data_IF_989300084856
#
_entry.id   IF_989300084856
#
_cell.length_a   1.000
_cell.length_b   1.000
_cell.length_c   1.000
_cell.angle_alpha   90.00
_cell.angle_beta   90.00
_cell.angle_gamma   90.00
#
_symmetry.space_group_name_H-M   'P 1'
#
loop_
_entity.id
_entity.type
_entity.pdbx_description
1 polymer ?
#
# COMPACT_ATOMS: atom_id res chain seq x y z
N UNK A 1 31.94 4.50 15.25
CA UNK A 1 30.76 3.98 15.04
C UNK A 1 29.07 4.28 14.88
N UNK A 2 29.16 4.77 16.14
CA UNK A 2 26.94 5.27 16.04
C UNK A 2 26.96 6.99 15.58
N UNK A 3 27.96 7.54 15.68
CA UNK A 3 28.21 8.58 14.82
C UNK A 3 28.39 8.33 13.09
N UNK A 4 29.24 7.64 12.64
CA UNK A 4 29.47 7.25 11.63
C UNK A 4 28.17 6.74 11.01
N UNK A 5 27.46 5.84 12.02
CA UNK A 5 25.91 5.51 11.06
C UNK A 5 25.00 6.02 10.86
N UNK A 6 24.90 7.42 12.04
CA UNK A 6 23.88 8.45 11.93
C UNK A 6 24.18 9.44 10.94
N UNK A 7 25.92 9.69 10.38
CA UNK A 7 25.83 10.66 9.25
C UNK A 7 25.45 9.94 7.68
N UNK A 8 25.69 8.33 8.03
CA UNK A 8 25.50 7.39 6.75
C UNK A 8 24.12 7.75 6.57
N UNK A 9 22.89 7.57 7.52
CA UNK A 9 21.59 7.35 7.52
C UNK A 9 20.70 9.17 7.19
N UNK A 10 21.79 9.92 7.62
CA UNK A 10 21.07 11.50 7.25
C UNK A 10 21.29 11.39 5.98
N UNK A 11 22.47 11.03 4.92
CA UNK A 11 22.98 11.43 4.16
C UNK A 11 21.95 10.75 3.23
N UNK A 12 21.25 9.67 3.58
CA UNK A 12 20.97 8.38 2.30
C UNK A 12 19.23 9.31 2.31
N UNK A 13 19.04 9.34 3.52
CA UNK A 13 17.55 10.22 3.24
C UNK A 13 17.89 11.53 2.80
N UNK A 14 18.82 12.45 2.74
CA UNK A 14 19.00 13.86 1.97
C UNK A 14 18.89 13.31 0.54
N UNK A 15 20.17 12.27 0.68
CA UNK A 15 19.80 11.74 -1.00
C UNK A 15 18.83 11.41 -1.62
N UNK A 16 18.14 10.49 -1.05
CA UNK A 16 16.30 10.30 -1.49
C UNK A 16 15.49 11.55 -1.66
N UNK A 17 15.67 12.41 -0.59
CA UNK A 17 14.50 13.16 -0.28
C UNK A 17 14.94 14.32 -1.13
N UNK A 18 15.41 14.73 -1.25
CA UNK A 18 16.57 16.10 -1.91
C UNK A 18 15.81 16.24 -3.22
N UNK A 19 16.52 14.84 -4.34
CA UNK A 19 15.73 14.77 -5.30
C UNK A 19 14.52 14.78 -5.61
N UNK A 20 13.72 13.67 -4.80
CA UNK A 20 12.42 13.74 -5.01
C UNK A 20 11.43 15.15 -4.27
N UNK A 21 12.08 16.26 -4.18
CA UNK A 21 10.96 17.34 -3.61
C UNK A 21 11.59 17.93 -4.97
N UNK A 22 12.92 18.34 -5.34
CA UNK A 22 13.27 19.22 -6.28
C UNK A 22 12.44 18.80 -7.51
N UNK A 23 12.33 17.33 -8.02
CA UNK A 23 11.87 16.69 -8.87
C UNK A 23 9.89 17.45 -8.58
N UNK A 24 9.38 17.04 -7.71
CA UNK A 24 7.95 17.68 -7.52
C UNK A 24 7.76 19.13 -7.79
N UNK A 25 9.23 19.43 -6.68
CA UNK A 25 8.71 21.05 -7.37
C UNK A 25 9.25 21.56 -8.99
N UNK A 26 9.89 20.86 -9.53
CA UNK A 26 10.52 21.14 -10.52
C UNK A 26 9.03 20.65 -11.50
N UNK A 27 8.18 19.98 -11.55
CA UNK A 27 7.01 18.83 -12.14
C UNK A 27 6.37 20.17 -11.50
N UNK A 28 5.55 20.91 -10.90
CA UNK A 28 4.61 21.81 -10.04
C UNK A 28 4.98 22.96 -11.18
N UNK A 29 6.06 23.21 -11.30
CA UNK A 29 6.08 24.47 -12.02
C UNK A 29 5.61 24.22 -13.60
N UNK A 30 6.89 23.39 -14.12
CA UNK A 30 6.58 22.75 -15.35
C UNK A 30 5.30 22.51 -16.00
N UNK A 31 4.43 22.03 -15.48
CA UNK A 31 2.64 21.54 -15.43
C UNK A 31 1.96 22.62 -15.56
N UNK A 32 2.32 23.31 -14.85
CA UNK A 32 1.26 24.51 -14.35
C UNK A 32 0.62 25.23 -15.30
N UNK A 33 -0.08 24.57 -16.16
CA UNK A 33 -1.41 25.28 -17.16
C UNK A 33 -2.28 26.27 -16.59
N UNK A 34 -3.14 26.24 -17.44
CA UNK A 34 -4.09 27.63 -17.13
C UNK A 34 -5.60 26.40 -16.73
N UNK A 35 -5.58 27.14 -15.55
CA UNK A 35 -6.78 26.33 -14.30
C UNK A 35 -7.81 27.29 -15.21
N UNK A 36 -8.77 25.52 -16.07
CA UNK A 36 -10.50 25.95 -16.58
C UNK A 36 -11.02 25.03 -15.63
N UNK A 37 -12.42 25.54 -15.07
CA UNK A 37 -13.02 24.54 -14.17
C UNK A 37 -13.63 23.39 -14.11
N UNK A 38 -13.80 23.27 -15.66
CA UNK A 38 -13.81 22.04 -17.02
C UNK A 38 -12.57 20.87 -16.32
N UNK A 39 -11.44 21.18 -16.62
CA UNK A 39 -10.29 20.30 -16.31
C UNK A 39 -10.07 19.85 -14.74
N UNK A 40 -10.69 20.43 -14.15
CA UNK A 40 -10.62 20.56 -12.66
C UNK A 40 -11.87 19.66 -12.00
N UNK A 41 -12.81 19.60 -12.99
CA UNK A 41 -14.05 18.54 -12.60
C UNK A 41 -13.68 16.82 -13.25
N UNK A 42 -14.38 16.23 -12.06
CA UNK A 42 -14.22 14.75 -12.05
C UNK A 42 -14.56 14.57 -13.83
N UNK A 43 -14.33 13.60 -14.10
CA UNK A 43 -14.40 13.25 -15.53
C UNK A 43 -15.79 11.57 -14.97
N UNK A 44 -16.76 12.49 -15.87
CA UNK A 44 -18.33 11.61 -15.48
C UNK A 44 -18.29 11.54 -16.54
N UNK A 45 -18.69 10.53 -17.59
CA UNK A 45 -19.10 10.23 -18.66
C UNK A 45 -19.99 10.87 -19.32
N UNK A 46 -19.76 12.20 -19.78
CA UNK A 46 -20.53 13.81 -20.73
C UNK A 46 -21.59 14.00 -19.30
N UNK A 47 -21.99 13.75 -18.46
CA UNK A 47 -23.24 14.09 -17.37
C UNK A 47 -22.05 15.37 -16.64
N UNK A 48 -22.96 16.15 -15.65
CA UNK A 48 -22.79 16.38 -14.88
C UNK A 48 -22.46 16.01 -13.48
N UNK A 49 -21.66 16.00 -12.44
CA UNK A 49 -21.77 15.13 -10.91
C UNK A 49 -22.81 14.92 -10.45
N UNK A 50 -23.76 13.77 -10.62
CA UNK A 50 -24.97 14.01 -9.98
C UNK A 50 -25.27 12.80 -8.64
N UNK A 51 -24.93 13.33 -7.42
CA UNK A 51 -25.39 12.84 -6.41
C UNK A 51 -24.36 11.91 -5.32
N UNK A 52 -24.53 11.83 -4.52
CA UNK A 52 -22.86 11.43 -3.74
C UNK A 52 -22.25 9.85 -4.46
N UNK A 53 -20.87 10.51 -4.74
CA UNK A 53 -19.91 9.17 -4.99
C UNK A 53 -20.54 8.10 -4.54
N UNK A 54 -21.25 6.99 -5.21
CA UNK A 54 -20.27 5.31 -4.81
C UNK A 54 -19.33 5.53 -4.13
N UNK A 55 -18.93 4.97 -3.25
CA UNK A 55 -17.40 4.58 -2.79
C UNK A 55 -17.59 3.23 -2.50
N UNK A 56 -18.18 2.24 -3.49
CA UNK A 56 -17.84 0.53 -3.32
C UNK A 56 -16.86 0.17 -3.49
N UNK A 57 -15.87 -0.56 -2.13
CA UNK A 57 -15.18 -1.94 -2.15
C UNK A 57 -13.78 -0.88 -1.76
N UNK A 58 -13.39 -0.06 -1.14
CA UNK A 58 -12.19 0.68 -0.56
C UNK A 58 -11.90 -0.72 0.68
N UNK A 59 -13.03 -1.23 1.05
CA UNK A 59 -12.42 -2.42 2.26
C UNK A 59 -12.37 -4.18 1.52
N UNK A 60 -12.57 -3.94 0.71
CA UNK A 60 -12.66 -5.12 -0.72
C UNK A 60 -11.06 -5.38 -0.63
N UNK A 61 -10.58 -3.95 -0.86
CA UNK A 61 -9.11 -3.99 -1.05
C UNK A 61 -7.88 -4.45 0.04
N UNK A 62 -8.44 -3.47 1.06
CA UNK A 62 -8.11 -3.46 2.41
C UNK A 62 -7.47 -4.40 2.89
N UNK A 63 -7.83 -5.62 2.63
CA UNK A 63 -7.90 -7.38 3.17
C UNK A 63 -6.93 -7.37 2.44
N UNK A 64 -6.41 -7.22 1.24
CA UNK A 64 -5.49 -7.43 0.50
C UNK A 64 -4.37 -6.68 0.39
N UNK A 65 -4.40 -5.70 0.80
CA UNK A 65 -3.21 -4.29 1.23
C UNK A 65 -2.71 -4.90 2.75
N UNK A 66 -3.76 -5.25 3.55
CA UNK A 66 -3.41 -5.85 4.79
C UNK A 66 -2.57 -7.06 4.77
N UNK A 67 -2.59 -8.03 4.07
CA UNK A 67 -1.73 -9.32 3.55
C UNK A 67 -0.53 -8.78 3.69
N UNK A 68 -0.53 -7.84 2.31
CA UNK A 68 1.05 -7.22 1.70
C UNK A 68 1.69 -7.23 2.82
N UNK A 69 1.05 -5.94 3.59
CA UNK A 69 1.94 -5.26 4.64
C UNK A 69 2.29 -6.49 5.78
N UNK A 70 1.70 -7.16 5.99
CA UNK A 70 1.62 -8.55 7.21
C UNK A 70 3.22 -9.21 6.95
N UNK A 71 2.90 -9.42 5.25
CA UNK A 71 4.13 -10.48 4.82
C UNK A 71 5.27 -9.74 4.53
N UNK A 72 5.60 -8.40 4.03
CA UNK A 72 6.43 -7.43 3.99
C UNK A 72 8.11 -8.06 4.65
N UNK A 73 7.48 -7.89 6.27
CA UNK A 73 8.77 -8.61 6.89
C UNK A 73 9.66 -9.36 6.62
N UNK A 74 8.63 -10.61 6.76
CA UNK A 74 9.32 -11.89 6.66
C UNK A 74 9.78 -11.97 5.05
N UNK A 75 9.63 -11.18 3.78
CA UNK A 75 10.62 -11.50 2.78
C UNK A 75 11.84 -10.61 3.29
N UNK A 76 11.54 -9.83 3.95
CA UNK A 76 13.17 -8.98 4.13
C UNK A 76 13.78 -10.04 4.72
N UNK A 77 13.24 -10.75 6.17
CA UNK A 77 14.11 -12.00 7.01
C UNK A 77 14.56 -12.76 6.35
N UNK A 78 13.83 -13.53 4.70
CA UNK A 78 14.15 -14.20 4.04
C UNK A 78 15.37 -14.20 3.36
N UNK A 79 15.44 -12.45 3.12
CA UNK A 79 17.15 -11.61 2.20
C UNK A 79 18.02 -11.70 2.79
N UNK A 80 17.89 -11.15 4.40
CA UNK A 80 18.84 -10.81 5.07
C UNK A 80 19.52 -11.87 5.96
N UNK A 81 18.97 -13.22 6.32
CA UNK A 81 18.90 -14.01 7.10
C UNK A 81 20.32 -14.91 6.16
N UNK A 82 20.27 -15.70 4.58
CA UNK A 82 21.34 -15.80 3.75
C UNK A 82 22.65 -15.14 3.73
N UNK A 83 22.75 -14.07 3.75
CA UNK A 83 23.81 -12.95 3.27
C UNK A 83 24.99 -12.79 4.45
N UNK A 84 24.37 -13.35 5.77
CA UNK A 84 25.14 -13.07 6.79
C UNK A 84 26.71 -14.43 7.01
N UNK A 85 26.14 -15.56 7.11
CA UNK A 85 26.79 -16.95 8.28
C UNK A 85 27.63 -17.76 7.58
N UNK A 86 27.81 -18.22 6.39
CA UNK A 86 27.86 -19.30 5.98
C UNK A 86 27.25 -20.52 6.28
N UNK A 87 26.40 -20.42 7.41
CA UNK A 87 25.71 -21.62 7.72
C UNK A 87 24.31 -21.57 6.94
N UNK A 88 24.17 -21.08 5.47
CA UNK A 88 23.05 -21.34 4.58
C UNK A 88 22.23 -22.14 4.70
N UNK A 89 22.49 -23.39 5.25
CA UNK A 89 21.61 -24.28 5.54
C UNK A 89 20.62 -24.10 6.80
N UNK A 90 21.18 -23.51 7.66
CA UNK A 90 20.19 -23.28 8.85
C UNK A 90 19.51 -21.97 8.65
N UNK A 91 19.89 -21.01 8.00
CA UNK A 91 19.34 -19.74 7.19
C UNK A 91 18.46 -20.01 6.22
N UNK A 92 18.27 -21.00 5.49
CA UNK A 92 17.26 -21.52 4.26
C UNK A 92 16.08 -22.40 5.47
N UNK A 93 16.44 -22.99 6.46
CA UNK A 93 15.64 -23.70 7.42
C UNK A 93 14.52 -23.03 8.44
N UNK A 94 15.43 -21.78 8.43
CA UNK A 94 14.87 -20.87 9.09
C UNK A 94 13.63 -20.09 8.55
N UNK A 95 14.30 -19.75 6.89
CA UNK A 95 13.53 -19.02 6.20
C UNK A 95 12.02 -19.54 5.91
N UNK A 96 12.23 -21.29 5.42
CA UNK A 96 11.24 -22.14 5.10
C UNK A 96 10.21 -22.46 6.38
N UNK A 97 10.73 -22.12 7.55
CA UNK A 97 9.90 -22.04 9.00
C UNK A 97 9.56 -21.22 9.21
N UNK A 98 9.42 -19.73 8.78
CA UNK A 98 9.10 -18.18 9.10
C UNK A 98 8.01 -18.40 7.83
N UNK A 99 8.02 -18.46 6.24
CA UNK A 99 7.04 -18.68 5.51
C UNK A 99 5.77 -19.95 5.83
N UNK A 100 6.25 -20.90 6.60
CA UNK A 100 5.40 -22.37 6.89
C UNK A 100 4.14 -21.67 8.10
N UNK A 101 4.97 -20.76 8.64
CA UNK A 101 4.38 -19.94 10.17
C UNK A 101 3.55 -19.30 9.69
N UNK A 102 3.79 -18.48 8.01
CA UNK A 102 2.70 -17.94 7.32
C UNK A 102 1.52 -18.21 6.76
N UNK A 103 1.87 -19.40 6.37
CA UNK A 103 0.96 -19.89 5.32
C UNK A 103 -0.89 -20.06 5.93
N UNK A 104 -1.29 -20.20 7.42
CA UNK A 104 -2.13 -20.13 7.66
C UNK A 104 -3.30 -18.81 7.93
N UNK A 105 -2.35 -17.86 8.72
CA UNK A 105 -3.21 -16.37 8.57
C UNK A 105 -3.10 -15.59 7.25
N UNK A 106 -2.32 -16.35 6.63
CA UNK A 106 -2.37 -15.96 4.69
C UNK A 106 -3.67 -16.34 4.48
N UNK A 107 -3.90 -17.82 4.31
CA UNK A 107 -5.42 -18.66 4.07
C UNK A 107 -6.22 -18.12 4.86
N UNK A 108 -6.36 -17.70 6.12
CA UNK A 108 -7.24 -17.26 6.77
C UNK A 108 -7.71 -15.71 6.19
N UNK A 109 -6.22 -14.71 6.09
CA UNK A 109 -6.49 -13.46 5.54
C UNK A 109 -7.44 -13.56 4.04
N UNK A 110 -7.05 -14.52 3.06
CA UNK A 110 -7.48 -14.36 2.21
C UNK A 110 -8.62 -15.13 1.79
N UNK A 111 -9.29 -16.51 2.64
CA UNK A 111 -10.73 -16.10 2.77
C UNK A 111 -11.80 -15.43 3.30
N UNK A 112 -10.96 -14.34 4.09
CA UNK A 112 -12.02 -13.44 4.56
C UNK A 112 -12.50 -11.93 4.05
N UNK A 113 -10.88 -11.97 3.19
CA UNK A 113 -11.12 -11.08 2.33
C UNK A 113 -11.90 -11.45 1.25
N UNK A 114 -12.06 -12.45 0.97
CA UNK A 114 -13.32 -13.25 -0.23
C UNK A 114 -14.76 -12.89 -0.02
N UNK A 115 -14.95 -12.32 1.27
CA UNK A 115 -16.42 -12.55 1.89
C UNK A 115 -17.37 -10.76 1.60
N UNK A 116 -18.20 -11.31 0.39
CA UNK A 116 -18.60 -10.02 0.44
C UNK A 116 -19.34 -9.66 1.56
N UNK A 117 -19.62 -10.45 1.94
CA UNK A 117 -20.87 -9.90 3.48
C UNK A 117 -20.74 -8.86 4.12
N UNK A 118 -19.73 -9.28 4.64
CA UNK A 118 -18.69 -8.06 5.65
C UNK A 118 -18.39 -6.87 5.00
N UNK A 119 -18.49 -6.78 4.04
CA UNK A 119 -17.93 -5.79 3.08
C UNK A 119 -19.22 -4.73 2.65
N UNK A 120 -20.24 -5.02 2.15
CA UNK A 120 -21.50 -4.37 1.85
C UNK A 120 -22.02 -4.09 3.13
N UNK A 121 -21.95 -2.33 2.88
CA UNK A 121 -22.83 -1.62 3.56
C UNK A 121 -23.67 -1.91 3.46
N UNK A 122 -24.29 -1.96 4.66
CA UNK A 122 -25.94 -2.54 4.27
C UNK A 122 -26.60 -0.58 4.38
N UNK A 123 -27.19 -0.24 3.24
CA UNK A 123 -27.70 0.71 2.69
C UNK A 123 -28.97 0.90 4.35
N UNK A 124 -28.52 2.34 4.81
CA UNK A 124 -29.96 2.25 5.94
C UNK A 124 -31.12 2.29 5.09
N UNK A 125 -31.84 1.59 5.71
CA UNK A 125 -33.54 1.16 4.95
C UNK A 125 -33.34 2.23 3.77
N UNK A 126 -33.96 1.42 2.41
CA UNK A 126 -34.96 2.60 1.85
C UNK A 126 -36.24 2.07 2.69
N UNK A 127 -36.35 3.73 3.08
CA UNK A 127 -37.75 4.26 3.31
C UNK A 127 -38.57 4.52 2.31
N UNK A 128 -39.71 3.76 2.03
CA UNK A 128 -40.78 4.06 1.40
C UNK A 128 -40.55 5.19 0.35
N UNK A 129 -41.02 5.03 -0.86
CA UNK A 129 -42.12 5.67 -1.40
C UNK A 129 -42.67 4.72 -2.67
N UNK A 130 -44.21 4.67 -2.99
CA UNK A 130 -44.84 4.72 -3.63
C UNK A 130 -45.11 5.20 -4.88
#
# INVERSE_FOLDING_TARGET
>A
MALDALVALTVAGLAVAAPTLLAVAFLRLATRGPGAPMKEARFEAGNPPRGPGRFPALYQYLGYVLMFIALDPVFMLLFVLPSGTGRWMEALLLSLASVAVLLPPLAYALRYARRPEYWRLQSPGGEEHH
#
